data_IF_229112268073
#
_entry.id   IF_229112268073
#
_cell.length_a   1.000
_cell.length_b   1.000
_cell.length_c   1.000
_cell.angle_alpha   90.00
_cell.angle_beta   90.00
_cell.angle_gamma   90.00
#
_symmetry.space_group_name_H-M   'P 1'
#
loop_
_entity.id
_entity.type
_entity.pdbx_description
1 polymer ?
#
# COMPACT_ATOMS: atom_id res chain seq x y z
N UNK A 1 13.80 -1.48 -2.03
CA UNK A 1 13.44 -0.68 -2.67
C UNK A 1 13.57 1.06 -2.18
N UNK A 2 14.46 1.87 -2.19
CA UNK A 2 15.32 2.72 -1.73
C UNK A 2 13.77 3.95 -1.59
N UNK A 3 12.89 4.01 -2.93
CA UNK A 3 12.11 4.80 -2.78
C UNK A 3 10.48 4.25 -1.28
N UNK A 4 10.52 3.04 -1.39
CA UNK A 4 9.66 2.82 -0.46
C UNK A 4 9.80 3.40 1.02
N UNK A 5 10.81 2.79 1.09
CA UNK A 5 11.86 3.23 2.36
C UNK A 5 12.10 4.72 2.66
N UNK A 6 12.22 5.79 1.70
CA UNK A 6 11.76 6.48 1.48
C UNK A 6 10.34 7.38 1.47
N UNK A 7 9.55 6.67 0.77
CA UNK A 7 7.88 6.86 1.21
C UNK A 7 7.51 7.24 2.38
N UNK A 8 7.84 5.64 3.23
CA UNK A 8 7.59 5.48 4.60
C UNK A 8 8.32 6.38 5.81
N UNK A 9 9.20 6.89 5.32
CA UNK A 9 9.88 7.94 6.35
C UNK A 9 10.01 9.34 5.71
N UNK A 10 8.89 9.31 4.78
CA UNK A 10 8.77 10.90 4.32
C UNK A 10 7.86 11.62 5.46
N UNK A 11 7.95 12.87 5.21
CA UNK A 11 7.80 13.99 6.41
C UNK A 11 7.43 13.55 7.51
N UNK A 12 6.51 14.15 8.24
CA UNK A 12 6.30 13.28 9.65
C UNK A 12 6.49 12.01 10.45
N UNK A 13 6.37 11.57 10.93
CA UNK A 13 5.71 10.18 11.09
C UNK A 13 4.61 9.95 11.02
N UNK A 14 3.98 9.13 10.36
CA UNK A 14 2.64 8.61 9.72
C UNK A 14 1.71 9.83 8.94
N UNK A 15 2.47 10.80 7.73
CA UNK A 15 1.91 11.49 7.01
C UNK A 15 0.81 10.92 5.59
N UNK A 16 1.30 9.49 5.46
CA UNK A 16 0.60 8.84 4.45
C UNK A 16 -1.06 8.49 4.97
N UNK A 17 -1.06 8.80 6.17
CA UNK A 17 -2.49 8.62 7.13
C UNK A 17 -3.11 9.65 7.00
N UNK A 18 -2.21 11.17 6.86
CA UNK A 18 -3.62 11.75 6.40
C UNK A 18 -4.43 11.61 4.70
N UNK A 19 -4.01 10.94 3.71
CA UNK A 19 -4.30 10.44 2.22
C UNK A 19 -5.24 9.23 2.64
N UNK A 20 -5.56 8.74 3.93
CA UNK A 20 -6.37 7.73 4.33
C UNK A 20 -7.42 8.28 5.25
N UNK A 21 -7.43 9.13 5.96
CA UNK A 21 -8.41 9.59 6.81
C UNK A 21 -7.94 11.69 6.99
N UNK A 22 -8.45 11.83 6.01
CA UNK A 22 -7.96 13.34 6.26
C UNK A 22 -8.84 14.06 7.43
N UNK A 23 -7.91 15.17 7.75
CA UNK A 23 -8.62 15.94 8.80
C UNK A 23 -9.87 16.73 8.65
N UNK A 24 -10.98 16.04 9.01
CA UNK A 24 -12.67 16.71 8.67
C UNK A 24 -11.99 18.46 8.89
N UNK A 25 -12.26 18.66 7.41
CA UNK A 25 -12.20 20.43 7.90
C UNK A 25 -13.61 20.72 8.97
N UNK A 26 -12.67 21.60 9.90
CA UNK A 26 -13.93 21.70 11.07
C UNK A 26 -15.08 22.76 10.31
N UNK A 27 -16.35 22.24 10.45
CA UNK A 27 -17.46 22.82 9.99
C UNK A 27 -17.03 24.19 10.92
N UNK A 28 -17.40 25.28 10.46
CA UNK A 28 -17.62 26.52 11.06
C UNK A 28 -18.83 26.39 12.15
N UNK A 29 -18.02 26.59 13.05
CA UNK A 29 -19.25 26.46 14.83
C UNK A 29 -20.81 26.98 14.19
N UNK A 30 -21.37 26.34 14.20
CA UNK A 30 -22.43 26.64 13.95
C UNK A 30 -22.96 27.10 15.50
N UNK A 31 -23.39 28.35 15.45
CA UNK A 31 -23.12 29.08 16.67
C UNK A 31 -25.36 28.54 17.38
N UNK A 32 -25.25 28.39 18.48
CA UNK A 32 -26.23 27.63 19.37
C UNK A 32 -27.49 28.22 18.96
N UNK A 33 -27.95 28.60 17.43
CA UNK A 33 -29.15 28.58 17.26
C UNK A 33 -30.41 27.77 17.74
N UNK A 34 -30.81 27.94 18.86
CA UNK A 34 -31.73 27.42 19.19
C UNK A 34 -32.89 26.51 18.47
N UNK A 35 -33.58 25.16 19.60
CA UNK A 35 -34.42 24.57 18.88
C UNK A 35 -33.91 23.68 17.67
N UNK A 36 -33.76 22.20 18.06
CA UNK A 36 -34.46 21.11 17.68
C UNK A 36 -33.81 20.14 18.77
N UNK A 37 -34.46 19.15 19.07
CA UNK A 37 -34.64 18.75 20.55
C UNK A 37 -33.80 17.30 19.64
N UNK A 38 -32.78 16.80 20.19
CA UNK A 38 -32.87 15.27 21.08
C UNK A 38 -32.84 14.53 19.74
N UNK A 39 -31.93 13.89 18.81
CA UNK A 39 -31.39 12.58 18.34
C UNK A 39 -30.39 12.65 17.77
N UNK A 40 -29.33 13.29 17.63
CA UNK A 40 -27.98 13.77 17.19
C UNK A 40 -26.69 13.37 18.03
N UNK A 41 -26.73 13.87 19.48
CA UNK A 41 -25.41 14.16 20.41
C UNK A 41 -24.43 12.57 20.55
N UNK A 42 -25.46 11.82 20.88
CA UNK A 42 -24.91 10.18 21.00
C UNK A 42 -24.50 9.55 19.68
N UNK A 43 -24.83 9.53 19.02
CA UNK A 43 -24.58 9.33 17.42
C UNK A 43 -23.23 9.55 16.90
N UNK A 44 -23.36 10.80 17.33
CA UNK A 44 -21.91 11.84 16.56
C UNK A 44 -20.47 11.72 17.65
N UNK A 45 -21.07 11.68 19.28
CA UNK A 45 -19.76 10.80 19.96
C UNK A 45 -19.48 9.26 19.49
N UNK A 46 -19.94 8.76 19.14
CA UNK A 46 -19.66 7.21 18.72
C UNK A 46 -18.70 7.48 17.41
N UNK A 47 -19.35 8.16 16.31
CA UNK A 47 -18.30 8.17 15.74
C UNK A 47 -17.18 9.24 15.71
N UNK A 48 -17.05 9.78 16.53
CA UNK A 48 -15.77 10.92 16.81
C UNK A 48 -14.91 9.97 17.39
N UNK A 49 -15.40 8.84 18.19
CA UNK A 49 -14.69 7.95 19.11
C UNK A 49 -14.04 7.11 18.12
N UNK A 50 -15.34 6.45 17.22
CA UNK A 50 -14.95 5.35 15.85
C UNK A 50 -13.43 6.16 15.45
N UNK A 51 -13.44 7.14 15.08
CA UNK A 51 -12.76 8.16 14.18
C UNK A 51 -11.57 7.82 14.75
N UNK A 52 -11.04 8.24 16.12
CA UNK A 52 -10.09 8.14 17.05
C UNK A 52 -9.62 6.94 17.00
N UNK A 53 -10.38 6.02 17.57
CA UNK A 53 -9.88 4.60 17.31
C UNK A 53 -9.28 4.17 16.21
N UNK A 54 -10.35 4.45 14.92
CA UNK A 54 -9.04 4.01 13.80
C UNK A 54 -7.71 4.79 13.29
N UNK A 55 -7.89 6.45 13.94
CA UNK A 55 -6.48 6.75 14.02
C UNK A 55 -5.63 6.34 14.45
N UNK A 56 -5.80 5.60 15.80
CA UNK A 56 -4.57 5.10 16.91
C UNK A 56 -4.28 3.64 16.22
N UNK A 57 -5.00 3.11 15.59
CA UNK A 57 -5.04 1.56 14.69
C UNK A 57 -4.24 2.16 13.32
N UNK A 58 -4.59 3.03 12.26
CA UNK A 58 -3.45 3.52 11.41
C UNK A 58 -2.73 3.82 12.08
N UNK A 59 -2.15 4.36 12.93
CA UNK A 59 -1.05 4.99 13.85
C UNK A 59 -0.01 3.93 14.31
N UNK A 60 -0.57 2.94 14.21
CA UNK A 60 -0.18 1.70 15.53
C UNK A 60 1.42 1.44 14.40
N UNK A 61 2.23 0.78 15.17
CA UNK A 61 3.42 0.32 14.57
C UNK A 61 2.92 -1.00 13.92
N UNK A 62 2.19 -2.05 14.69
CA UNK A 62 1.47 -3.29 13.95
C UNK A 62 0.74 -2.62 12.90
N UNK A 63 0.32 -1.75 12.69
CA UNK A 63 -0.55 -1.72 11.23
C UNK A 63 0.50 -1.04 10.29
N UNK A 64 1.66 -0.10 10.70
CA UNK A 64 2.69 0.73 9.76
C UNK A 64 3.59 -1.31 9.23
N UNK A 65 3.82 -1.94 9.96
CA UNK A 65 4.16 -3.10 9.55
C UNK A 65 3.72 -3.60 8.56
N UNK A 66 2.37 -3.54 8.57
CA UNK A 66 1.59 -4.42 7.56
C UNK A 66 1.46 -3.90 6.41
N UNK A 67 0.92 -2.42 6.53
CA UNK A 67 1.25 -1.66 5.52
C UNK A 67 3.05 -1.96 4.91
N UNK A 68 3.51 -1.90 5.48
CA UNK A 68 5.27 -1.94 4.60
C UNK A 68 5.08 -3.06 4.28
N UNK A 69 4.86 -4.07 4.98
CA UNK A 69 5.15 -5.82 4.28
C UNK A 69 4.47 -5.49 2.67
N UNK A 70 3.14 -5.21 2.90
CA UNK A 70 2.28 -4.98 1.52
C UNK A 70 2.57 -4.42 0.30
N UNK A 71 3.14 -3.30 1.03
CA UNK A 71 3.43 -2.35 -0.18
C UNK A 71 5.18 -2.97 -1.15
N UNK A 72 5.76 -3.46 -0.07
CA UNK A 72 7.46 -3.75 -0.57
C UNK A 72 6.86 -5.04 -1.28
N UNK A 73 6.07 -6.17 -1.40
CA UNK A 73 5.75 -7.48 -1.88
C UNK A 73 4.98 -6.76 -3.08
N UNK A 74 3.96 -5.78 -3.22
CA UNK A 74 3.18 -5.25 -4.62
C UNK A 74 4.57 -4.67 -5.17
N UNK A 75 5.47 -3.68 -4.79
CA UNK A 75 6.28 -2.91 -5.66
C UNK A 75 7.30 -3.98 -6.07
N UNK A 76 7.94 -4.83 -5.63
CA UNK A 76 8.41 -6.05 -6.11
C UNK A 76 7.82 -6.92 -7.29
N UNK A 77 6.52 -7.18 -6.94
CA UNK A 77 5.73 -7.83 -8.10
C UNK A 77 5.58 -7.21 -9.26
N UNK A 78 5.21 -5.53 -8.97
CA UNK A 78 5.49 -4.61 -10.13
C UNK A 78 6.43 -5.02 -11.27
N UNK A 79 7.79 -4.12 -10.20
CA UNK A 79 8.93 -4.36 -10.89
C UNK A 79 9.61 -5.79 -12.08
N UNK A 80 8.97 -7.27 -11.27
CA UNK A 80 8.92 -7.84 -12.17
C UNK A 80 8.16 -8.40 -13.49
N UNK A 81 6.59 -7.43 -13.02
CA UNK A 81 5.74 -7.68 -14.06
C UNK A 81 6.56 -6.70 -15.28
N UNK A 82 7.01 -5.50 -14.82
CA UNK A 82 7.88 -4.12 -15.91
C UNK A 82 8.74 -5.21 -16.61
N UNK A 83 9.50 -5.69 -15.65
CA UNK A 83 10.72 -6.22 -16.69
C UNK A 83 10.45 -7.75 -17.15
N UNK A 84 9.60 -8.26 -16.85
CA UNK A 84 9.23 -9.67 -17.94
C UNK A 84 8.46 -9.05 -19.20
N UNK A 85 7.38 -8.02 -19.27
CA UNK A 85 6.94 -7.17 -20.42
C UNK A 85 8.00 -6.63 -21.09
N UNK A 86 9.37 -6.39 -20.77
CA UNK A 86 9.96 -5.67 -21.88
C UNK A 86 10.95 -6.78 -22.73
N UNK A 87 10.35 -7.76 -22.44
CA UNK A 87 10.52 -8.88 -23.42
C UNK A 87 12.40 -8.45 -23.33
N UNK A 88 13.55 -8.44 -22.26
CA UNK A 88 14.49 -9.04 -21.70
C UNK A 88 14.26 -10.64 -21.21
N UNK A 89 14.50 -11.09 -22.03
CA UNK A 89 14.05 -12.89 -21.42
C UNK A 89 15.15 -13.16 -20.43
N UNK A 90 14.63 -13.30 -18.93
CA UNK A 90 14.93 -14.34 -18.45
C UNK A 90 15.68 -15.69 -18.94
N UNK A 91 16.98 -15.88 -18.77
CA UNK A 91 17.22 -17.18 -19.93
C UNK A 91 16.31 -18.36 -19.02
N UNK A 92 15.35 -18.67 -19.80
CA UNK A 92 14.61 -19.66 -19.82
C UNK A 92 15.21 -20.28 -21.22
N UNK A 93 16.53 -21.30 -20.47
CA UNK A 93 16.85 -22.26 -21.36
C UNK A 93 17.37 -23.30 -19.93
N UNK A 94 16.92 -24.35 -20.10
CA UNK A 94 17.99 -25.25 -18.67
C UNK A 94 18.65 -25.48 -19.81
N UNK A 95 20.20 -24.98 -19.31
CA UNK A 95 21.28 -25.31 -19.87
C UNK A 95 22.54 -24.89 -19.02
N UNK A 96 22.43 -25.71 -17.64
CA UNK A 96 23.75 -25.38 -16.86
C UNK A 96 25.33 -25.14 -17.47
N UNK A 97 25.67 -24.92 -18.32
CA UNK A 97 27.05 -24.27 -18.88
C UNK A 97 27.29 -23.20 -18.72
N UNK A 98 28.54 -22.36 -17.64
CA UNK A 98 29.78 -21.80 -17.73
C UNK A 98 29.84 -21.42 -19.41
N UNK A 99 29.56 -19.91 -19.33
CA UNK A 99 30.57 -19.28 -20.40
C UNK A 99 30.94 -17.51 -19.65
N UNK A 100 32.15 -17.98 -18.87
CA UNK A 100 33.15 -17.27 -18.86
C UNK A 100 33.13 -16.77 -19.71
N UNK A 101 32.60 -15.69 -20.09
CA UNK A 101 33.66 -14.14 -20.49
C UNK A 101 34.06 -13.79 -20.02
N UNK A 102 35.41 -13.71 -20.54
CA UNK A 102 36.71 -12.71 -19.35
C UNK A 102 36.20 -11.17 -19.18
N UNK A 103 35.19 -10.69 -18.73
CA UNK A 103 35.48 -9.39 -17.98
C UNK A 103 34.19 -9.51 -16.72
N UNK A 104 34.82 -9.55 -15.50
CA UNK A 104 34.06 -9.88 -14.60
C UNK A 104 32.97 -8.41 -14.06
N UNK A 105 32.56 -7.79 -14.90
CA UNK A 105 31.53 -7.21 -15.10
C UNK A 105 29.89 -7.69 -15.53
N UNK A 106 29.54 -8.12 -14.29
CA UNK A 106 28.12 -8.99 -14.38
C UNK A 106 27.36 -7.78 -14.71
N UNK A 107 26.21 -8.17 -16.34
CA UNK A 107 26.18 -7.29 -17.04
C UNK A 107 24.86 -6.22 -15.78
N UNK A 108 25.16 -5.20 -15.75
CA UNK A 108 24.17 -4.48 -15.48
C UNK A 108 22.94 -3.89 -16.20
N UNK A 109 21.97 -4.45 -15.97
CA UNK A 109 20.53 -3.41 -16.44
C UNK A 109 21.02 -3.15 -17.94
N UNK A 110 20.96 -3.24 -18.94
CA UNK A 110 21.36 -2.98 -20.42
C UNK A 110 19.99 -1.65 -20.44
N UNK A 111 20.14 -0.97 -19.96
CA UNK A 111 18.96 0.10 -19.70
C UNK A 111 17.81 0.63 -20.30
N UNK A 112 16.82 -0.07 -20.67
CA UNK A 112 15.67 -0.24 -21.44
C UNK A 112 15.06 1.56 -21.53
N UNK A 113 14.98 2.18 -22.39
CA UNK A 113 15.27 4.42 -22.44
C UNK A 113 13.92 4.18 -21.77
N UNK A 114 13.55 4.96 -20.76
CA UNK A 114 12.21 5.77 -20.26
C UNK A 114 11.15 5.61 -21.36
N UNK A 115 11.38 6.11 -22.27
CA UNK A 115 10.31 6.09 -23.26
C UNK A 115 9.73 4.89 -23.76
N UNK A 116 10.36 3.67 -23.86
CA UNK A 116 10.15 2.43 -23.77
C UNK A 116 8.72 1.96 -22.52
N UNK A 117 9.67 2.36 -20.90
CA UNK A 117 9.35 2.03 -20.14
C UNK A 117 7.74 2.80 -19.85
N UNK A 118 7.49 4.00 -19.92
CA UNK A 118 6.48 5.21 -19.73
C UNK A 118 4.98 4.27 -20.24
N UNK A 119 4.83 4.08 -21.60
CA UNK A 119 3.44 3.36 -21.89
C UNK A 119 3.51 2.02 -21.22
N UNK A 120 4.72 1.06 -20.49
CA UNK A 120 4.49 0.20 -19.87
C UNK A 120 4.28 0.01 -18.14
N UNK A 121 4.49 1.40 -17.73
CA UNK A 121 4.26 2.11 -16.44
C UNK A 121 2.17 2.64 -16.71
N UNK A 122 1.81 2.97 -17.87
CA UNK A 122 0.69 3.53 -18.09
C UNK A 122 -0.14 2.12 -18.25
N UNK A 123 0.15 1.34 -18.46
CA UNK A 123 -0.27 -0.70 -18.60
C UNK A 123 -0.62 -0.85 -17.54
N UNK A 124 0.42 -0.84 -16.32
CA UNK A 124 0.48 -1.21 -14.81
C UNK A 124 -0.39 -0.65 -14.26
N UNK A 125 -0.88 0.50 -14.77
CA UNK A 125 -1.85 1.40 -13.52
C UNK A 125 -3.19 0.63 -13.53
N UNK A 126 -3.42 0.27 -15.27
CA UNK A 126 -4.90 -0.57 -15.39
C UNK A 126 -4.58 -2.02 -14.80
N UNK A 127 -3.86 -3.27 -14.27
CA UNK A 127 -3.72 -4.03 -13.50
C UNK A 127 -3.77 -3.61 -12.39
N UNK A 128 -3.12 -2.32 -11.68
CA UNK A 128 -3.22 -2.22 -10.14
C UNK A 128 -5.02 -1.87 -10.14
N UNK A 129 -5.66 -1.50 -11.40
CA UNK A 129 -6.61 -0.88 -10.84
C UNK A 129 -7.97 -1.46 -11.28
N UNK A 130 -7.63 -2.83 -11.64
CA UNK A 130 -8.50 -4.12 -12.06
C UNK A 130 -9.46 -4.70 -10.51
N UNK A 131 -10.42 -5.45 -10.83
CA UNK A 131 -11.37 -5.61 -9.98
C UNK A 131 -10.85 -6.29 -8.59
N UNK A 132 -11.24 -6.12 -7.68
CA UNK A 132 -10.44 -6.90 -6.58
C UNK A 132 -10.32 -8.03 -6.62
N UNK A 133 -11.33 -8.60 -7.01
CA UNK A 133 -11.20 -10.52 -7.44
C UNK A 133 -10.09 -10.70 -8.41
N UNK A 134 -10.19 -10.00 -9.57
CA UNK A 134 -9.19 -10.31 -10.41
C UNK A 134 -7.97 -9.75 -10.47
N UNK A 135 -7.66 -9.05 -9.13
CA UNK A 135 -6.28 -8.44 -9.44
C UNK A 135 -5.84 -9.02 -8.41
N UNK A 136 -4.58 -9.34 -9.04
CA UNK A 136 -3.70 -10.18 -8.38
C UNK A 136 -3.02 -9.98 -7.24
N UNK A 137 -2.57 -8.40 -7.50
CA UNK A 137 -2.18 -7.66 -6.18
C UNK A 137 -2.59 -7.67 -5.22
N UNK A 138 -3.73 -7.54 -5.11
CA UNK A 138 -4.84 -7.27 -3.71
C UNK A 138 -4.91 -8.28 -3.27
N UNK A 139 -4.75 -9.84 -4.13
CA UNK A 139 -5.18 -10.75 -3.72
C UNK A 139 -3.45 -11.08 -2.86
N UNK A 140 -2.25 -11.00 -3.71
CA UNK A 140 -1.07 -11.16 -3.21
C UNK A 140 -1.60 -10.52 -1.61
N UNK A 141 -1.67 -9.24 -1.39
CA UNK A 141 -1.99 -8.53 0.15
C UNK A 141 -2.87 -9.56 0.84
N UNK A 142 -3.62 -10.05 0.16
CA UNK A 142 -4.89 -10.70 1.03
C UNK A 142 -4.43 -12.15 1.65
N UNK A 143 -3.31 -12.64 1.14
CA UNK A 143 -2.63 -13.49 1.24
C UNK A 143 -1.14 -13.49 2.53
N UNK A 144 -1.05 -12.34 2.56
CA UNK A 144 0.42 -11.82 3.39
C UNK A 144 0.24 -11.96 4.81
N UNK A 145 1.11 -13.08 5.50
CA UNK A 145 0.27 -13.47 6.88
C UNK A 145 0.62 -12.39 8.01
N UNK A 146 1.17 -11.51 8.21
CA UNK A 146 0.95 -10.05 8.49
C UNK A 146 -0.39 -9.25 8.78
N UNK A 147 -0.88 -9.01 7.69
CA UNK A 147 -2.11 -8.82 7.30
C UNK A 147 -3.26 -9.42 7.77
N UNK A 148 -3.38 -11.07 7.92
CA UNK A 148 -4.55 -12.02 8.46
C UNK A 148 -4.10 -11.49 10.05
N UNK A 149 -2.73 -12.18 10.45
CA UNK A 149 -2.76 -11.98 11.76
C UNK A 149 -3.26 -10.27 12.33
N UNK A 150 -2.83 -9.25 11.78
CA UNK A 150 -3.20 -8.07 11.96
C UNK A 150 -4.75 -7.94 12.51
N UNK A 151 -5.54 -8.10 11.27
CA UNK A 151 -6.74 -8.43 11.35
C UNK A 151 -7.64 -9.08 12.18
N UNK A 152 -6.93 -10.62 12.30
CA UNK A 152 -7.32 -11.15 13.17
C UNK A 152 -7.40 -10.81 14.77
N UNK A 153 -6.27 -10.34 15.52
CA UNK A 153 -5.86 -9.76 16.58
C UNK A 153 -7.39 -8.31 16.72
N UNK A 154 -7.26 -7.54 15.85
CA UNK A 154 -8.29 -6.45 15.95
C UNK A 154 -9.27 -6.49 16.01
N UNK A 155 -9.65 -7.71 15.03
CA UNK A 155 -11.30 -7.79 15.18
C UNK A 155 -11.64 -9.06 16.74
N UNK A 156 -10.71 -9.41 17.22
CA UNK A 156 -10.50 -10.03 18.43
C UNK A 156 -11.14 -9.49 19.73
N UNK A 157 -10.04 -7.98 19.47
CA UNK A 157 -9.99 -6.97 20.45
C UNK A 157 -11.04 -5.80 20.50
N UNK A 158 -11.92 -5.72 19.56
CA UNK A 158 -13.28 -4.69 19.21
C UNK A 158 -14.52 -5.86 19.74
N UNK A 159 -14.56 -7.44 19.35
CA UNK A 159 -15.53 -7.65 20.45
C UNK A 159 -15.61 -7.92 22.06
N UNK A 160 -14.63 -6.86 22.16
CA UNK A 160 -14.49 -7.41 23.52
C UNK A 160 -14.81 -5.68 24.79
N UNK A 161 -15.80 -4.68 23.63
CA UNK A 161 -16.17 -3.95 24.22
C UNK A 161 -17.95 -3.65 24.32
#
# INVERSE_FOLDING_TARGET
>A
MQILDTFMSMGRPHHWIEYIMPECAKLPSLSPSSSAKDLIPTDLSKFEQLKTETQAVLSSDEFRNVVEVSLRTVADALVKEVLDQSGVGTPSSGTPLVKLDQSGVGTPFSGTPLVKLVPRVIQMSRLLLDEPTRNQFVQMIGNIHEADLFFTILYASTSTV
#
